data_IF_634315920420
#
_entry.id   IF_634315920420
#
_cell.length_a   1.000
_cell.length_b   1.000
_cell.length_c   1.000
_cell.angle_alpha   90.00
_cell.angle_beta   90.00
_cell.angle_gamma   90.00
#
_symmetry.space_group_name_H-M   'P 1'
#
loop_
_entity.id
_entity.type
_entity.pdbx_description
1 polymer ?
#
# COMPACT_ATOMS: atom_id res chain seq x y z
N UNK A 1 22.90 10.78 -14.87
CA UNK A 1 22.09 10.70 -15.87
C UNK A 1 22.32 9.11 -15.82
N UNK A 2 23.12 8.42 -16.00
CA UNK A 2 22.59 6.89 -16.76
C UNK A 2 22.33 6.31 -15.23
N UNK A 3 22.88 6.64 -14.22
CA UNK A 3 22.47 5.93 -13.28
C UNK A 3 21.28 6.01 -13.30
N UNK A 4 20.24 6.79 -13.42
CA UNK A 4 18.94 7.42 -13.28
C UNK A 4 18.40 5.37 -13.83
N UNK A 5 18.84 5.38 -15.10
CA UNK A 5 17.63 4.48 -15.78
C UNK A 5 18.12 3.07 -14.94
N UNK A 6 19.27 2.72 -14.41
CA UNK A 6 19.35 1.28 -13.49
C UNK A 6 18.84 1.68 -12.55
N UNK A 7 17.53 1.36 -12.38
CA UNK A 7 16.90 1.48 -10.88
C UNK A 7 17.29 -0.34 -10.35
N UNK A 8 16.95 -0.18 -9.26
CA UNK A 8 17.62 -1.64 -8.84
C UNK A 8 15.94 -2.26 -8.74
N UNK A 9 16.48 -3.83 -8.28
CA UNK A 9 15.87 -4.12 -8.08
C UNK A 9 15.76 -5.54 -6.73
N UNK A 10 14.71 -6.09 -6.63
CA UNK A 10 15.09 -6.91 -5.13
C UNK A 10 16.19 -8.12 -5.26
N UNK A 11 16.80 -8.19 -6.61
CA UNK A 11 17.73 -9.32 -6.69
C UNK A 11 18.81 -8.55 -6.31
N UNK A 12 19.16 -6.90 -6.57
CA UNK A 12 20.26 -6.27 -6.19
C UNK A 12 20.20 -6.03 -4.88
N UNK A 13 19.69 -6.08 -4.25
CA UNK A 13 19.73 -5.73 -2.54
C UNK A 13 20.80 -6.44 -2.01
N UNK A 14 21.16 -6.09 -0.61
CA UNK A 14 21.98 -6.84 -0.42
C UNK A 14 21.84 -6.36 1.62
N UNK A 15 22.24 -7.06 2.19
CA UNK A 15 22.27 -7.46 3.44
C UNK A 15 22.62 -6.16 4.37
N UNK A 16 22.02 -5.52 4.63
CA UNK A 16 22.31 -4.12 5.43
C UNK A 16 21.42 -2.69 4.59
N UNK A 17 20.77 -3.42 3.59
CA UNK A 17 19.96 -2.22 2.42
C UNK A 17 18.66 -2.09 3.28
N UNK A 18 17.57 -1.43 2.68
CA UNK A 18 16.39 -1.33 2.74
C UNK A 18 15.36 -1.47 2.15
N UNK A 19 14.46 -2.12 2.94
CA UNK A 19 12.87 -2.27 1.89
C UNK A 19 11.87 -1.31 2.45
N UNK A 20 11.14 -0.72 1.94
CA UNK A 20 10.15 0.12 1.99
C UNK A 20 8.73 -0.89 2.21
N UNK A 21 7.94 -0.63 3.39
CA UNK A 21 6.64 -1.06 3.68
C UNK A 21 5.62 -0.35 3.78
N UNK A 22 4.55 -0.57 3.17
CA UNK A 22 3.54 0.59 3.21
C UNK A 22 2.16 -0.06 4.56
N UNK A 23 2.13 0.78 5.09
CA UNK A 23 2.05 0.33 6.63
C UNK A 23 0.86 1.46 6.83
N UNK A 24 -0.41 1.04 6.73
CA UNK A 24 -1.33 2.06 6.87
C UNK A 24 -1.35 3.42 6.16
N UNK A 25 -0.97 4.75 6.64
CA UNK A 25 -0.63 5.67 5.90
C UNK A 25 0.84 6.16 5.98
N UNK A 26 1.86 5.23 6.07
CA UNK A 26 2.86 5.43 6.12
C UNK A 26 3.71 4.44 5.49
N UNK A 27 4.89 4.99 5.01
CA UNK A 27 6.31 4.32 4.47
C UNK A 27 7.22 4.27 5.45
N UNK A 28 7.28 2.75 5.88
CA UNK A 28 7.78 1.71 7.11
C UNK A 28 9.35 1.25 6.63
N UNK A 29 10.90 2.05 6.32
CA UNK A 29 11.55 1.50 6.55
C UNK A 29 12.15 0.58 7.31
N UNK A 30 12.35 -1.17 6.70
CA UNK A 30 12.90 -1.74 7.22
C UNK A 30 14.28 -2.31 6.55
N UNK A 31 15.29 -2.95 7.20
CA UNK A 31 16.90 -3.06 6.82
C UNK A 31 16.47 -4.33 6.72
N UNK A 32 17.06 -5.01 5.82
CA UNK A 32 17.45 -6.36 5.36
C UNK A 32 18.57 -6.89 6.16
N UNK A 33 18.38 -8.42 6.95
CA UNK A 33 18.36 -9.04 7.98
C UNK A 33 19.44 -10.25 7.11
N UNK A 34 18.92 -10.87 6.46
CA UNK A 34 19.11 -12.15 5.67
C UNK A 34 18.20 -12.11 4.31
N UNK A 35 19.09 -12.81 3.11
CA UNK A 35 18.59 -13.21 1.97
C UNK A 35 18.89 -14.85 1.88
N UNK A 36 17.93 -15.17 1.21
CA UNK A 36 17.99 -16.67 1.04
C UNK A 36 17.36 -16.83 -0.48
N UNK A 37 18.66 -17.52 -1.65
CA UNK A 37 18.17 -17.44 -2.67
C UNK A 37 18.08 -18.79 -2.97
N UNK A 38 16.89 -18.99 -4.42
CA UNK A 38 16.28 -20.65 -4.46
C UNK A 38 17.28 -20.74 -5.50
N UNK A 39 17.33 -21.71 -5.83
CA UNK A 39 18.43 -22.60 -6.48
C UNK A 39 16.93 -22.21 -8.25
N UNK A 40 15.97 -22.09 -8.30
CA UNK A 40 15.20 -21.30 -9.63
C UNK A 40 15.80 -20.07 -10.01
N UNK A 41 16.34 -19.63 -9.00
CA UNK A 41 17.17 -17.90 -9.51
C UNK A 41 16.24 -16.78 -9.92
N UNK A 42 14.74 -17.11 -9.61
CA UNK A 42 13.71 -15.96 -10.54
C UNK A 42 13.15 -15.60 -8.47
N UNK A 43 13.14 -15.98 -7.74
CA UNK A 43 12.43 -15.83 -6.49
C UNK A 43 13.72 -15.62 -5.32
N UNK A 44 13.30 -14.84 -4.57
CA UNK A 44 14.56 -14.88 -3.05
C UNK A 44 13.36 -14.40 -1.83
N UNK A 45 13.57 -14.91 -0.91
CA UNK A 45 13.09 -14.81 0.60
C UNK A 45 14.13 -13.09 1.33
N UNK A 46 13.47 -12.31 1.80
CA UNK A 46 14.21 -11.39 2.75
C UNK A 46 13.46 -11.37 3.92
N UNK A 47 14.52 -11.19 4.84
CA UNK A 47 13.94 -11.41 6.37
C UNK A 47 14.87 -9.81 6.43
N UNK A 48 13.69 -9.52 7.34
CA UNK A 48 14.02 -8.02 8.20
C UNK A 48 14.06 -7.98 9.58
N UNK A 49 14.54 -7.03 10.27
CA UNK A 49 14.76 -6.32 11.25
C UNK A 49 13.05 -5.65 11.79
N UNK A 50 12.29 -5.81 11.30
CA UNK A 50 10.69 -4.93 12.01
C UNK A 50 9.46 -5.14 11.37
N UNK A 51 9.16 -6.05 10.52
CA UNK A 51 8.22 -6.45 9.62
C UNK A 51 8.06 -8.00 9.87
N UNK A 52 7.75 -8.48 9.14
CA UNK A 52 7.36 -9.90 9.33
C UNK A 52 8.18 -11.00 9.25
N UNK A 53 8.32 -11.81 9.20
CA UNK A 53 9.38 -12.88 9.47
C UNK A 53 10.24 -12.70 7.99
N UNK A 54 9.27 -12.68 6.73
CA UNK A 54 9.93 -12.79 5.66
C UNK A 54 9.28 -12.41 4.72
N UNK A 55 9.87 -12.34 3.45
CA UNK A 55 8.98 -12.04 2.21
C UNK A 55 9.66 -12.17 0.95
N UNK A 56 8.58 -13.27 0.44
CA UNK A 56 9.20 -13.83 -1.21
C UNK A 56 8.95 -12.68 -2.17
N UNK A 57 9.91 -12.70 -2.78
CA UNK A 57 9.78 -11.95 -3.83
C UNK A 57 10.58 -12.32 -4.93
N UNK A 58 10.54 -11.47 -6.94
CA UNK A 58 10.81 -11.78 -7.27
C UNK A 58 12.34 -11.06 -7.94
N UNK A 59 13.39 -11.53 -8.13
CA UNK A 59 14.48 -11.19 -8.21
C UNK A 59 14.88 -9.95 -9.02
N UNK A 60 13.60 -9.62 -10.25
CA UNK A 60 13.68 -8.56 -11.43
C UNK A 60 12.66 -7.72 -10.80
N UNK A 61 11.97 -7.48 -9.58
CA UNK A 61 10.73 -7.19 -9.40
C UNK A 61 11.04 -6.01 -9.06
N UNK A 62 10.91 -4.92 -8.46
CA UNK A 62 11.22 -3.83 -8.09
C UNK A 62 9.88 -3.16 -6.85
N UNK A 63 8.82 -4.17 -6.95
CA UNK A 63 7.80 -4.19 -5.40
C UNK A 63 7.34 -5.55 -5.33
N UNK A 64 6.94 -5.37 -4.43
CA UNK A 64 5.87 -6.69 -4.08
C UNK A 64 4.82 -6.99 -4.86
N UNK A 65 4.46 -8.48 -5.44
CA UNK A 65 3.16 -8.80 -5.97
C UNK A 65 2.15 -8.23 -5.41
N UNK A 66 1.77 -7.92 -3.91
CA UNK A 66 0.55 -7.35 -3.31
C UNK A 66 0.97 -5.75 -3.24
N UNK A 67 1.65 -5.35 -3.99
CA UNK A 67 2.63 -4.36 -3.84
C UNK A 67 2.16 -3.22 -2.01
N UNK A 68 3.19 -4.09 -1.44
CA UNK A 68 3.56 -4.14 -0.11
C UNK A 68 4.63 -4.05 0.36
N UNK A 69 5.47 -3.99 0.00
CA UNK A 69 7.14 -3.69 -0.26
C UNK A 69 6.98 -3.29 -1.50
N UNK A 70 8.38 -2.49 -1.32
CA UNK A 70 9.48 -1.69 -2.17
C UNK A 70 11.06 -1.57 -2.03
N UNK A 71 11.40 -1.70 -3.53
CA UNK A 71 13.12 -1.33 -3.16
C UNK A 71 13.29 0.29 -3.11
N UNK A 72 12.30 1.18 -3.86
CA UNK A 72 12.39 2.70 -3.95
C UNK A 72 11.12 3.12 -2.86
N UNK A 73 11.66 4.49 -2.11
CA UNK A 73 10.70 4.93 -1.35
C UNK A 73 9.87 6.04 -2.05
N UNK A 74 10.55 6.39 -2.73
CA UNK A 74 9.49 7.26 -4.15
C UNK A 74 8.40 6.39 -4.52
N UNK A 75 8.55 5.45 -5.05
CA UNK A 75 7.36 4.86 -5.69
C UNK A 75 6.43 3.66 -4.42
N UNK A 76 7.26 3.67 -3.49
CA UNK A 76 6.48 3.45 -2.21
C UNK A 76 5.44 4.79 -1.76
N UNK A 77 6.08 5.81 -1.84
CA UNK A 77 5.12 6.84 -1.38
C UNK A 77 3.96 6.87 -2.44
N UNK A 78 4.37 6.77 -3.82
CA UNK A 78 3.59 6.85 -4.83
C UNK A 78 2.02 5.76 -5.00
N UNK A 79 2.40 5.35 -4.35
CA UNK A 79 1.85 3.94 -4.79
C UNK A 79 0.66 4.11 -3.35
N UNK A 80 1.13 4.73 -1.90
CA UNK A 80 0.43 4.68 -0.84
C UNK A 80 -0.61 6.13 -1.24
N UNK A 81 0.10 7.20 -1.85
CA UNK A 81 -1.09 8.22 -2.72
C UNK A 81 -2.01 7.48 -3.38
N UNK A 82 -2.04 6.50 -4.18
CA UNK A 82 -3.01 6.17 -5.06
C UNK A 82 -3.75 5.46 -4.12
N UNK A 83 -3.44 4.34 -3.36
CA UNK A 83 -4.13 3.81 -2.48
C UNK A 83 -5.31 4.75 -1.46
N UNK A 84 -4.11 5.77 -0.90
CA UNK A 84 -5.20 6.56 0.14
C UNK A 84 -6.41 7.77 -0.77
N UNK A 85 -5.81 7.88 -2.14
CA UNK A 85 -7.08 8.50 -2.66
C UNK A 85 -7.89 7.23 -3.15
N UNK A 86 -7.66 6.24 -3.73
CA UNK A 86 -8.98 5.54 -3.63
C UNK A 86 -9.85 5.28 -2.80
N UNK A 87 -9.15 4.96 -1.80
CA UNK A 87 -10.01 4.58 0.15
C UNK A 87 -10.62 5.94 -0.14
N UNK A 88 -9.94 7.11 -0.65
CA UNK A 88 -10.48 8.25 0.13
C UNK A 88 -11.74 8.42 -0.61
N UNK A 89 -11.71 8.59 -2.14
CA UNK A 89 -13.10 8.06 -2.95
C UNK A 89 -13.91 7.20 -2.91
N UNK A 90 -13.75 6.25 -2.37
CA UNK A 90 -14.83 5.21 -1.94
C UNK A 90 -15.25 5.69 -0.49
N UNK A 91 -14.54 6.12 0.61
CA UNK A 91 -15.21 6.47 1.61
C UNK A 91 -16.21 7.76 1.84
N UNK A 92 -15.61 8.89 0.33
CA UNK A 92 -16.33 9.78 0.23
C UNK A 92 -18.15 8.98 -0.67
N UNK A 93 -17.91 8.18 -1.66
CA UNK A 93 -18.83 8.05 -1.81
C UNK A 93 -20.25 7.21 -0.86
N UNK A 94 -19.68 6.00 0.10
CA UNK A 94 -20.33 5.78 1.17
C UNK A 94 -21.04 6.93 1.83
N UNK A 95 -20.10 7.56 2.29
CA UNK A 95 -20.95 9.25 3.21
C UNK A 95 -21.59 9.44 2.12
N UNK A 96 -21.60 9.86 0.88
CA UNK A 96 -22.79 10.75 0.35
C UNK A 96 -24.16 9.34 -0.01
N UNK A 97 -23.58 8.30 0.19
CA UNK A 97 -24.95 7.36 0.38
C UNK A 97 -25.31 7.40 1.13
N UNK A 98 -25.03 7.38 2.49
CA UNK A 98 -25.42 7.34 3.74
C UNK A 98 -25.93 8.27 4.00
N UNK A 99 -25.76 9.76 3.70
CA UNK A 99 -26.65 10.63 3.98
C UNK A 99 -27.87 11.13 3.34
N UNK A 100 -28.08 10.50 2.02
CA UNK A 100 -29.10 10.23 1.13
C UNK A 100 -30.11 9.29 2.15
N UNK A 101 -29.67 8.74 2.48
CA UNK A 101 -30.19 7.47 3.36
C UNK A 101 -31.09 7.99 4.32
N UNK A 102 -29.86 8.47 5.25
CA UNK A 102 -30.18 9.23 6.62
C UNK A 102 -31.29 10.66 5.94
N UNK A 103 -31.62 11.64 5.13
CA UNK A 103 -32.51 11.80 4.69
C UNK A 103 -33.96 11.57 4.76
N UNK A 104 -33.78 10.53 3.50
CA UNK A 104 -34.75 9.47 2.98
C UNK A 104 -35.47 9.54 4.78
N UNK A 105 -34.83 8.46 5.60
CA UNK A 105 -35.44 8.27 6.70
C UNK A 105 -35.80 9.62 7.53
N UNK A 106 -35.04 10.07 7.56
CA UNK A 106 -35.73 12.02 8.04
C UNK A 106 -36.92 11.87 7.56
N UNK A 107 -37.26 12.50 6.21
CA UNK A 107 -38.13 12.57 5.59
C UNK A 107 -39.52 11.84 6.12
N UNK A 108 -38.90 10.24 6.06
CA UNK A 108 -39.79 9.52 6.53
C UNK A 108 -40.82 9.49 7.60
N UNK A 109 -40.11 9.52 8.68
CA UNK A 109 -40.02 9.74 9.78
C UNK A 109 -40.86 11.07 10.33
N UNK A 110 -40.43 12.26 9.58
CA UNK A 110 -40.68 13.72 10.58
C UNK A 110 -41.09 14.51 9.24
N UNK A 111 -41.05 14.00 7.49
CA UNK A 111 -41.36 15.23 6.77
C UNK A 111 -42.81 15.39 6.93
N UNK A 112 -44.05 14.57 7.63
CA UNK A 112 -45.01 14.66 7.64
C UNK A 112 -45.04 16.03 8.22
N UNK A 113 -44.64 15.85 9.16
CA UNK A 113 -44.81 16.95 10.46
C UNK A 113 -44.77 18.82 9.54
N UNK A 114 -43.54 17.89 9.47
CA UNK A 114 -42.98 19.43 8.34
C UNK A 114 -44.21 20.12 7.29
N UNK A 115 -44.66 19.15 6.79
CA UNK A 115 -45.93 19.55 5.44
C UNK A 115 -46.83 19.60 6.24
N UNK A 116 -47.14 19.23 7.22
CA UNK A 116 -48.44 20.16 8.46
C UNK A 116 -48.08 21.27 8.68
N UNK A 117 -47.26 21.96 8.57
CA UNK A 117 -46.79 23.28 9.44
C UNK A 117 -46.90 23.86 7.94
#
# INVERSE_FOLDING_TARGET
>A
MEKDKKKKTFGDLKIGNSIYLLNDLEVKELKITKIIQYKSGNSICLETDGGPDHWMVGTSARNSYENTIFVDPERAMEVLKEKASRRYSELQDKIDQEIIEFEKLEKFLYGKEKEVR
#
